data_IF_605698235093
#
_entry.id   IF_605698235093
#
_cell.length_a   1.000
_cell.length_b   1.000
_cell.length_c   1.000
_cell.angle_alpha   90.00
_cell.angle_beta   90.00
_cell.angle_gamma   90.00
#
_symmetry.space_group_name_H-M   'P 1'
#
loop_
_entity.id
_entity.type
_entity.pdbx_description
1 polymer ?
#
# COMPACT_ATOMS: atom_id res chain seq x y z
N UNK A 1 4.07 -15.63 -35.38
CA UNK A 1 4.52 -15.19 -34.25
C UNK A 1 5.15 -14.81 -34.29
N UNK A 2 5.06 -12.81 -33.94
CA UNK A 2 5.41 -12.24 -32.78
C UNK A 2 4.55 -10.87 -32.33
N UNK A 3 3.38 -10.80 -32.72
CA UNK A 3 2.37 -9.37 -32.91
C UNK A 3 2.78 -9.09 -31.24
N UNK A 4 2.94 -9.77 -30.07
CA UNK A 4 3.39 -9.11 -28.50
C UNK A 4 4.49 -8.24 -28.44
N UNK A 5 5.13 -7.77 -28.68
CA UNK A 5 5.84 -7.25 -28.48
C UNK A 5 6.27 -5.39 -28.97
N UNK A 6 6.05 -5.23 -29.95
CA UNK A 6 6.09 -4.03 -30.57
C UNK A 6 4.84 -3.05 -29.84
N UNK A 7 3.65 -3.72 -28.71
CA UNK A 7 2.74 -2.94 -28.35
C UNK A 7 3.68 -2.41 -27.24
N UNK A 8 4.31 -2.61 -26.25
CA UNK A 8 5.31 -2.16 -25.36
C UNK A 8 5.97 -1.08 -25.19
N UNK A 9 6.31 -0.08 -26.46
CA UNK A 9 7.11 0.86 -26.59
C UNK A 9 6.43 1.77 -26.99
N UNK A 10 4.93 2.13 -26.97
CA UNK A 10 3.94 3.26 -27.44
C UNK A 10 3.19 3.64 -26.31
N UNK A 11 3.67 3.12 -25.55
CA UNK A 11 3.12 3.66 -23.88
C UNK A 11 4.03 4.60 -22.63
N UNK A 12 5.10 4.51 -23.29
CA UNK A 12 6.53 5.09 -22.06
C UNK A 12 7.04 6.51 -22.70
N UNK A 13 6.16 6.99 -23.74
CA UNK A 13 6.79 8.43 -25.02
C UNK A 13 5.70 9.44 -25.09
N UNK A 14 4.57 9.52 -23.66
CA UNK A 14 3.98 10.86 -24.00
C UNK A 14 4.05 12.06 -23.11
N UNK A 15 5.25 12.01 -22.84
CA UNK A 15 5.72 12.93 -21.80
C UNK A 15 6.39 13.61 -22.91
N UNK A 16 5.36 14.90 -23.14
CA UNK A 16 5.93 16.22 -23.75
C UNK A 16 4.72 16.94 -24.41
N UNK A 17 4.56 18.32 -24.13
CA UNK A 17 3.80 19.31 -24.81
C UNK A 17 2.06 18.41 -25.19
N UNK A 18 1.13 19.02 -24.17
CA UNK A 18 0.15 19.70 -24.48
C UNK A 18 0.18 20.91 -25.54
N UNK A 19 0.32 21.04 -26.76
CA UNK A 19 0.56 21.86 -27.81
C UNK A 19 -0.57 23.17 -27.85
N UNK A 20 0.03 24.90 -27.27
CA UNK A 20 -0.29 25.97 -27.43
C UNK A 20 -0.47 25.40 -28.91
N UNK A 21 -1.92 26.49 -29.52
CA UNK A 21 -1.40 26.94 -30.85
C UNK A 21 -3.17 25.98 -31.99
N UNK A 22 -4.09 26.19 -31.08
CA UNK A 22 -5.28 26.39 -31.97
C UNK A 22 -5.73 27.22 -32.39
N UNK A 23 -5.84 28.04 -33.59
CA UNK A 23 -5.88 29.48 -33.78
C UNK A 23 -6.89 30.45 -33.09
N UNK A 24 -6.60 31.68 -32.89
CA UNK A 24 -7.80 32.56 -32.49
C UNK A 24 -8.79 32.65 -33.49
N UNK A 25 -10.10 32.68 -32.93
CA UNK A 25 -11.56 33.37 -33.27
C UNK A 25 -11.96 33.85 -32.29
N UNK A 26 -12.33 34.77 -31.81
CA UNK A 26 -13.08 35.21 -31.02
C UNK A 26 -14.40 34.66 -30.49
N UNK A 27 -14.62 34.23 -29.37
CA UNK A 27 -15.51 34.70 -28.12
C UNK A 27 -15.11 34.41 -26.76
N UNK A 28 -15.57 35.54 -26.48
CA UNK A 28 -16.19 35.81 -25.23
C UNK A 28 -15.32 34.96 -24.46
N UNK A 29 -14.40 35.64 -23.34
CA UNK A 29 -14.11 35.17 -22.19
C UNK A 29 -14.85 35.47 -21.03
N UNK A 30 -15.93 34.93 -21.38
CA UNK A 30 -16.87 34.87 -19.83
C UNK A 30 -15.52 34.32 -18.51
N UNK A 31 -15.13 35.07 -17.97
CA UNK A 31 -14.72 34.73 -16.78
C UNK A 31 -15.60 33.93 -15.88
N UNK A 32 -15.55 32.81 -16.32
CA UNK A 32 -15.72 31.29 -15.44
C UNK A 32 -14.61 31.62 -14.30
N UNK A 33 -15.20 31.80 -12.91
CA UNK A 33 -14.92 31.39 -12.19
C UNK A 33 -13.81 30.29 -11.80
N UNK A 34 -12.53 30.16 -11.92
CA UNK A 34 -11.92 28.80 -11.50
C UNK A 34 -12.54 28.73 -10.58
N UNK A 35 -12.80 27.09 -10.22
CA UNK A 35 -12.83 27.01 -8.94
C UNK A 35 -11.51 27.31 -8.06
N UNK A 36 -12.02 27.91 -7.22
CA UNK A 36 -10.80 28.32 -6.07
C UNK A 36 -11.19 26.38 -5.79
N UNK A 37 -10.12 25.99 -5.67
CA UNK A 37 -9.68 24.66 -5.43
C UNK A 37 -8.85 24.99 -4.28
N UNK A 38 -9.79 24.38 -2.88
CA UNK A 38 -9.41 24.63 -1.60
C UNK A 38 -8.46 23.90 -1.35
N UNK A 39 -7.51 24.75 -0.99
CA UNK A 39 -5.83 24.31 -1.05
C UNK A 39 -5.51 23.49 0.95
N UNK A 40 -6.79 23.94 1.48
CA UNK A 40 -7.44 22.77 2.90
C UNK A 40 -7.06 21.55 2.66
N UNK A 41 -8.40 21.17 1.69
CA UNK A 41 -8.76 20.14 1.10
C UNK A 41 -7.43 18.75 0.63
N UNK A 42 -6.29 19.44 -0.33
CA UNK A 42 -5.33 19.03 -0.72
C UNK A 42 -4.53 18.43 -0.35
N UNK A 43 -4.26 19.86 0.73
CA UNK A 43 -3.20 19.44 2.19
C UNK A 43 -3.61 18.39 2.80
N UNK A 44 -4.67 18.41 3.17
CA UNK A 44 -5.62 17.08 3.74
C UNK A 44 -5.75 15.66 3.41
N UNK A 45 -5.83 15.39 1.75
CA UNK A 45 -5.92 14.29 1.09
C UNK A 45 -3.93 14.16 1.09
N UNK A 46 -3.44 14.46 0.87
CA UNK A 46 -1.52 14.66 0.77
C UNK A 46 -1.19 14.10 1.82
N UNK A 47 -1.95 14.77 3.00
CA UNK A 47 -1.49 14.12 4.36
C UNK A 47 -1.74 13.28 4.87
N UNK A 48 -3.09 12.51 4.01
CA UNK A 48 -3.37 11.29 4.18
C UNK A 48 -2.85 9.92 3.05
N UNK A 49 -2.71 10.73 2.51
CA UNK A 49 -1.78 9.71 1.26
C UNK A 49 -0.39 9.17 1.66
N UNK A 50 0.28 10.62 1.84
CA UNK A 50 1.35 10.24 2.75
C UNK A 50 1.40 9.09 4.60
N UNK A 51 0.64 9.17 4.84
CA UNK A 51 0.22 8.44 6.01
C UNK A 51 0.00 6.84 5.94
N UNK A 52 -0.52 6.86 4.69
CA UNK A 52 -0.73 5.33 3.61
C UNK A 52 0.66 4.79 3.73
N UNK A 53 1.11 5.69 3.10
CA UNK A 53 2.45 5.18 2.34
C UNK A 53 3.51 4.99 3.37
N UNK A 54 3.48 5.96 4.38
CA UNK A 54 4.42 5.35 5.63
C UNK A 54 3.76 4.49 6.48
N UNK A 55 2.81 4.16 6.80
CA UNK A 55 2.35 2.69 7.21
C UNK A 55 2.46 1.48 5.88
N UNK A 56 2.30 1.84 5.23
CA UNK A 56 2.76 0.65 4.25
C UNK A 56 4.35 -0.04 4.29
N UNK A 57 4.87 1.24 4.03
CA UNK A 57 6.53 0.84 4.10
C UNK A 57 6.98 0.47 5.53
N UNK A 58 6.45 0.95 6.47
CA UNK A 58 6.93 0.35 8.14
C UNK A 58 6.60 -0.59 7.95
N UNK A 59 5.20 -1.41 7.77
CA UNK A 59 4.53 -2.63 8.14
C UNK A 59 5.45 -3.26 6.93
N UNK A 60 5.97 -3.46 5.64
CA UNK A 60 6.52 -4.23 5.41
C UNK A 60 8.13 -4.47 5.48
N UNK A 61 8.55 -3.20 6.23
CA UNK A 61 9.89 -3.54 6.54
C UNK A 61 9.57 -4.38 8.07
N UNK A 62 9.01 -4.35 8.62
CA UNK A 62 8.52 -5.00 10.19
C UNK A 62 8.47 -6.41 9.68
N UNK A 63 7.51 -6.88 8.38
CA UNK A 63 7.77 -8.24 8.14
C UNK A 63 8.65 -8.88 7.45
N UNK A 64 9.82 -7.79 6.96
CA UNK A 64 10.88 -8.63 6.03
C UNK A 64 11.39 -8.87 7.18
N UNK A 65 11.90 -7.50 7.87
CA UNK A 65 13.07 -8.36 9.16
C UNK A 65 12.27 -9.31 9.83
N UNK A 66 11.21 -10.25 10.23
CA UNK A 66 11.14 -11.50 10.59
C UNK A 66 11.03 -12.62 9.72
N UNK A 67 11.01 -12.40 8.31
CA UNK A 67 11.26 -13.41 7.09
C UNK A 67 12.48 -13.66 7.19
N UNK A 68 13.80 -13.21 7.73
CA UNK A 68 14.81 -13.03 7.10
C UNK A 68 15.99 -13.26 8.31
N UNK A 69 15.27 -13.31 9.68
CA UNK A 69 15.96 -13.54 10.81
C UNK A 69 15.79 -13.97 11.53
N UNK A 70 16.57 -15.13 12.97
CA UNK A 70 15.62 -15.73 13.93
C UNK A 70 15.18 -14.75 14.74
N UNK A 71 14.36 -13.77 14.54
CA UNK A 71 13.43 -12.77 15.07
C UNK A 71 12.45 -13.49 15.99
N UNK A 72 12.15 -13.34 16.94
CA UNK A 72 11.11 -12.89 18.17
C UNK A 72 9.85 -12.75 17.56
N UNK A 73 8.50 -13.73 17.88
CA UNK A 73 7.44 -12.75 17.67
C UNK A 73 6.96 -11.88 18.54
N UNK A 74 7.77 -12.05 19.70
CA UNK A 74 7.81 -10.76 20.49
C UNK A 74 7.88 -9.49 20.23
N UNK A 75 9.30 -9.47 19.33
CA UNK A 75 9.78 -8.40 18.58
C UNK A 75 8.99 -7.89 17.74
N UNK A 76 8.54 -8.75 16.53
CA UNK A 76 7.71 -8.34 15.48
C UNK A 76 6.18 -7.59 16.18
N UNK A 77 6.15 -8.04 17.31
CA UNK A 77 4.41 -7.55 17.58
C UNK A 77 5.09 -6.29 18.90
N UNK A 78 5.88 -5.85 19.12
CA UNK A 78 6.80 -4.62 19.34
C UNK A 78 6.45 -3.68 18.46
N UNK A 79 7.22 -3.95 17.32
CA UNK A 79 6.65 -3.31 15.97
C UNK A 79 5.93 -2.82 15.65
N UNK A 80 4.66 -3.64 15.19
CA UNK A 80 3.71 -3.63 15.19
C UNK A 80 2.58 -2.66 16.26
N UNK A 81 3.00 -3.03 16.78
CA UNK A 81 2.00 -1.58 17.90
C UNK A 81 2.75 -0.83 17.92
N UNK A 82 3.91 -0.24 17.68
CA UNK A 82 4.24 1.24 17.56
C UNK A 82 4.13 1.88 16.50
N UNK A 83 3.42 1.53 15.48
CA UNK A 83 3.15 1.90 13.60
C UNK A 83 1.71 2.77 14.02
N UNK A 84 1.83 3.90 13.42
CA UNK A 84 1.07 4.86 13.34
C UNK A 84 0.21 4.29 12.52
N UNK A 85 -1.18 4.17 12.51
CA UNK A 85 -2.26 3.28 11.88
C UNK A 85 -3.22 4.39 11.40
N UNK A 86 -3.22 4.57 9.93
CA UNK A 86 -4.00 5.20 8.86
C UNK A 86 -5.54 4.48 9.65
N UNK A 87 -6.83 5.36 9.38
CA UNK A 87 -8.07 4.94 9.89
C UNK A 87 -8.67 3.95 9.02
N UNK A 88 -8.23 3.75 7.45
CA UNK A 88 -8.51 2.80 6.52
C UNK A 88 -7.85 1.71 6.63
N UNK A 89 -6.66 1.15 7.40
CA UNK A 89 -5.97 0.32 7.81
C UNK A 89 -6.10 -0.17 8.98
N UNK A 90 -7.11 0.09 9.87
CA UNK A 90 -7.11 -0.37 11.36
C UNK A 90 -8.04 -1.88 11.52
N UNK A 91 -8.67 -2.29 10.89
CA UNK A 91 -8.90 -3.71 10.91
C UNK A 91 -7.74 -4.90 10.50
N UNK A 92 -7.17 -4.20 8.92
CA UNK A 92 -5.53 -4.87 8.96
C UNK A 92 -4.78 -4.73 9.64
N UNK A 93 -4.87 -4.39 10.72
CA UNK A 93 -3.59 -3.91 11.74
C UNK A 93 -3.71 -4.83 12.61
N UNK A 94 -5.16 -4.51 12.97
CA UNK A 94 -5.74 -5.39 14.23
C UNK A 94 -5.82 -7.01 14.15
N UNK A 95 -6.00 -7.15 12.89
CA UNK A 95 -6.07 -8.55 12.71
C UNK A 95 -4.29 -9.76 12.41
N UNK A 96 -3.65 -8.42 11.87
CA UNK A 96 -1.89 -9.19 11.99
C UNK A 96 -1.43 -8.60 13.54
N UNK A 97 -1.50 -7.71 14.42
CA UNK A 97 -1.18 -7.68 15.34
C UNK A 97 -1.52 -9.13 16.36
N UNK A 98 -3.43 -9.69 16.50
CA UNK A 98 -4.16 -10.55 16.40
C UNK A 98 -3.71 -11.72 16.48
N UNK A 99 -2.80 -12.31 15.20
CA UNK A 99 -2.71 -13.20 14.72
C UNK A 99 -1.11 -13.29 15.09
N UNK A 100 -0.50 -12.66 15.61
CA UNK A 100 1.43 -12.48 15.66
C UNK A 100 1.04 -12.89 17.44
N UNK A 101 0.33 -11.98 17.91
CA UNK A 101 -0.04 -12.43 19.22
C UNK A 101 -0.24 -13.86 19.67
N UNK A 102 -1.08 -14.40 18.52
CA UNK A 102 -1.73 -15.82 19.04
C UNK A 102 -0.32 -16.99 18.77
N UNK A 103 0.15 -16.63 17.82
CA UNK A 103 1.88 -17.18 17.46
C UNK A 103 2.71 -17.05 18.97
N UNK A 104 2.99 -16.18 19.02
CA UNK A 104 3.90 -15.91 20.25
C UNK A 104 3.41 -16.16 21.29
N UNK A 105 1.86 -16.30 21.80
CA UNK A 105 1.68 -17.02 22.71
C UNK A 105 1.47 -18.77 23.02
N UNK A 106 0.85 -18.95 22.07
CA UNK A 106 0.93 -20.48 21.76
C UNK A 106 2.00 -21.22 21.72
N UNK A 107 3.21 -20.69 20.84
CA UNK A 107 3.90 -21.43 20.13
C UNK A 107 3.53 -22.50 19.20
N UNK A 108 2.05 -22.77 18.95
CA UNK A 108 2.03 -23.67 18.27
C UNK A 108 1.12 -23.02 17.16
N UNK A 109 1.66 -23.59 15.39
CA UNK A 109 1.48 -23.03 13.89
C UNK A 109 -0.22 -23.80 13.90
N UNK A 110 -0.90 -23.02 14.24
CA UNK A 110 -2.56 -23.51 14.28
C UNK A 110 -2.94 -22.97 12.41
N UNK A 111 -3.52 -24.13 12.21
CA UNK A 111 -3.87 -23.79 10.75
C UNK A 111 -4.98 -22.45 9.80
N UNK A 112 -5.63 -21.88 11.28
CA UNK A 112 -6.54 -20.75 10.91
C UNK A 112 -5.99 -19.61 11.48
N UNK A 113 -4.92 -19.72 12.10
CA UNK A 113 -4.03 -18.32 11.85
C UNK A 113 -3.27 -18.65 9.92
N UNK A 114 -3.12 -19.40 9.57
CA UNK A 114 -2.62 -19.93 7.82
C UNK A 114 -3.62 -19.32 7.25
N UNK A 115 -4.44 -19.17 7.58
CA UNK A 115 -5.52 -19.27 6.49
C UNK A 115 -6.19 -17.85 6.75
N UNK A 116 -6.32 -16.95 7.87
CA UNK A 116 -6.33 -15.82 8.06
C UNK A 116 -5.53 -14.52 7.67
N UNK A 117 -4.02 -15.49 7.83
CA UNK A 117 -3.13 -14.41 6.67
C UNK A 117 -3.09 -14.55 5.20
N UNK A 118 -3.39 -15.78 4.94
CA UNK A 118 -3.55 -15.72 3.28
C UNK A 118 -4.83 -14.99 3.06
N UNK A 119 -6.02 -15.15 3.46
CA UNK A 119 -6.92 -14.35 3.45
C UNK A 119 -6.34 -12.53 3.29
N UNK A 120 -6.04 -12.15 4.51
CA UNK A 120 -5.08 -10.74 4.79
C UNK A 120 -4.22 -10.28 3.26
N UNK A 121 -3.32 -11.80 2.74
CA UNK A 121 -3.15 -11.23 1.88
C UNK A 121 -3.45 -11.35 0.35
N UNK A 122 -4.47 -12.14 0.24
CA UNK A 122 -5.20 -11.38 -0.76
C UNK A 122 -6.16 -10.60 -0.83
N UNK A 123 -6.66 -10.21 0.04
CA UNK A 123 -7.57 -8.62 0.65
C UNK A 123 -6.41 -7.47 0.75
N UNK A 124 -5.19 -7.55 0.63
CA UNK A 124 -4.52 -6.88 0.62
C UNK A 124 -3.17 -6.97 -0.18
N UNK A 125 -3.12 -6.96 -1.72
CA UNK A 125 -2.13 -7.24 -2.49
C UNK A 125 -0.81 -6.97 -2.32
N UNK A 126 -0.39 -5.66 -1.82
CA UNK A 126 0.76 -5.32 -1.69
C UNK A 126 1.87 -5.70 -0.38
N UNK A 127 0.58 -6.49 0.46
CA UNK A 127 1.26 -7.26 1.49
C UNK A 127 1.76 -9.00 0.97
N UNK A 128 1.00 -9.26 0.00
CA UNK A 128 1.21 -10.58 -0.34
C UNK A 128 2.74 -11.06 0.00
N UNK A 129 3.68 -10.85 -1.27
CA UNK A 129 5.18 -11.10 -1.03
C UNK A 129 5.43 -11.37 0.03
N UNK A 130 5.32 -10.28 1.45
CA UNK A 130 5.89 -10.44 2.33
C UNK A 130 5.65 -11.86 3.90
N UNK A 131 3.92 -11.65 3.13
CA UNK A 131 3.11 -12.50 4.27
C UNK A 131 3.32 -13.91 3.60
N UNK A 132 3.40 -14.53 2.19
CA UNK A 132 3.20 -15.38 1.76
C UNK A 132 5.36 -16.15 2.19
N UNK A 133 6.09 -15.06 2.25
CA UNK A 133 7.24 -15.94 2.95
C UNK A 133 7.29 -16.01 4.19
N UNK A 134 6.70 -15.63 4.89
CA UNK A 134 6.19 -15.43 6.60
C UNK A 134 5.35 -17.12 6.41
N UNK A 135 4.55 -16.99 5.88
CA UNK A 135 3.70 -18.21 5.78
C UNK A 135 4.76 -19.84 5.63
N UNK A 136 5.37 -19.44 4.02
CA UNK A 136 6.17 -20.40 3.81
C UNK A 136 7.10 -21.41 4.87
N UNK A 137 7.57 -19.79 5.61
CA UNK A 137 8.50 -20.43 6.47
C UNK A 137 8.28 -20.83 7.98
N UNK A 138 7.02 -20.25 8.31
CA UNK A 138 6.03 -20.68 9.44
C UNK A 138 5.47 -21.65 9.42
N UNK A 139 4.88 -22.04 8.47
CA UNK A 139 3.57 -23.06 8.55
C UNK A 139 4.31 -24.30 7.47
#
# INVERSE_FOLDING_TARGET
MSIGRILFLAIFLFSSAAILAGGSLAEKITYQSIPQVDLSDLETVFKQQRLKSDYQSQLLKSLDSFGGSNASYQTLEEKLLALVVPAEYRDLHFQLVAAFAELNRDQVKKPEIKERLENLSAAYGWLAAQLSVFIVNNF
#
